data_IF_821954186214
#
_entry.id   IF_821954186214
#
_cell.length_a   1.000
_cell.length_b   1.000
_cell.length_c   1.000
_cell.angle_alpha   90.00
_cell.angle_beta   90.00
_cell.angle_gamma   90.00
#
_symmetry.space_group_name_H-M   'P 1'
#
loop_
_entity.id
_entity.type
_entity.pdbx_description
1 polymer ?
#
# COMPACT_ATOMS: atom_id res chain seq x y z
N UNK A 1 -19.15 1.17 19.96
CA UNK A 1 -18.78 0.50 18.64
C UNK A 1 -19.31 1.54 17.47
N UNK A 2 -18.27 2.20 16.90
CA UNK A 2 -18.94 2.95 16.12
C UNK A 2 -17.74 2.35 14.59
N UNK A 3 -18.08 1.67 14.17
CA UNK A 3 -17.20 1.28 13.30
C UNK A 3 -16.59 2.99 12.18
N UNK A 4 -15.91 3.27 11.96
CA UNK A 4 -14.96 3.87 11.07
C UNK A 4 -14.80 2.98 10.04
N UNK A 5 -14.67 3.53 8.24
CA UNK A 5 -14.38 2.21 7.50
C UNK A 5 -13.18 3.20 7.61
N UNK A 6 -12.31 1.69 7.51
CA UNK A 6 -10.86 2.10 7.17
C UNK A 6 -10.48 2.78 5.97
N UNK A 7 -10.08 4.04 5.86
CA UNK A 7 -9.66 4.17 4.82
C UNK A 7 -8.69 3.81 4.04
N UNK A 8 -8.77 3.33 2.63
CA UNK A 8 -7.62 2.05 2.18
C UNK A 8 -7.05 3.11 1.13
N UNK A 9 -5.60 2.70 0.90
CA UNK A 9 -4.78 3.19 -0.67
C UNK A 9 -4.57 2.05 -0.85
N UNK A 10 -4.91 2.60 -2.38
CA UNK A 10 -4.63 1.01 -3.06
C UNK A 10 -3.09 1.78 -3.65
N UNK A 11 -2.14 1.01 -3.65
CA UNK A 11 -1.26 0.93 -4.48
C UNK A 11 -0.52 -0.37 -5.46
N UNK A 12 -0.04 0.04 -6.48
CA UNK A 12 0.90 -0.93 -7.20
C UNK A 12 2.42 -1.13 -7.12
N UNK A 13 2.86 -1.99 -7.12
CA UNK A 13 4.28 -2.12 -7.42
C UNK A 13 5.21 -0.44 -7.95
N UNK A 14 6.18 -0.08 -8.20
CA UNK A 14 6.90 1.11 -8.68
C UNK A 14 8.17 0.87 -9.24
N UNK A 15 8.48 1.03 -10.25
CA UNK A 15 9.60 1.43 -11.53
C UNK A 15 9.74 0.31 -11.80
N UNK A 16 8.89 -0.59 -12.53
CA UNK A 16 8.63 -1.33 -13.18
C UNK A 16 8.96 -3.32 -12.38
N UNK A 17 8.66 -2.90 -11.11
CA UNK A 17 8.81 -4.09 -9.72
C UNK A 17 7.15 -5.06 -10.29
N UNK A 18 7.30 -6.38 -10.05
CA UNK A 18 6.12 -6.94 -10.22
C UNK A 18 6.56 -8.49 -8.84
N UNK A 19 5.79 -8.31 -8.21
CA UNK A 19 5.73 -9.86 -6.98
C UNK A 19 4.54 -10.79 -7.46
N UNK A 20 5.49 -11.97 -7.14
CA UNK A 20 4.88 -13.69 -7.47
C UNK A 20 4.05 -13.46 -5.94
N UNK A 21 4.18 -13.36 -4.89
CA UNK A 21 3.63 -13.40 -3.88
C UNK A 21 3.87 -12.09 -2.92
N UNK A 22 2.64 -12.14 -1.51
CA UNK A 22 2.40 -11.34 -0.78
C UNK A 22 3.91 -11.17 0.09
N UNK A 23 4.10 -12.46 0.47
CA UNK A 23 6.00 -11.94 1.51
C UNK A 23 6.65 -10.80 0.59
N UNK A 24 6.74 -11.41 -0.98
CA UNK A 24 8.14 -10.52 -1.65
C UNK A 24 7.75 -8.80 -1.25
N UNK A 25 5.99 -8.93 -1.80
CA UNK A 25 5.14 -7.24 -1.80
C UNK A 25 5.84 -6.74 -0.28
N UNK A 26 5.71 -7.41 0.90
CA UNK A 26 5.75 -6.98 2.56
C UNK A 26 7.19 -7.04 2.74
N UNK A 27 7.93 -7.60 2.16
CA UNK A 27 9.72 -7.44 2.49
C UNK A 27 9.93 -6.20 1.87
N UNK A 28 9.87 -5.66 1.15
CA UNK A 28 9.98 -4.90 0.32
C UNK A 28 9.24 -3.32 0.74
N UNK A 29 7.83 -3.36 1.13
CA UNK A 29 7.32 -2.24 1.74
C UNK A 29 8.14 -2.07 2.97
N UNK A 30 8.18 -3.33 4.31
CA UNK A 30 8.98 -2.65 5.34
C UNK A 30 10.85 -2.46 5.07
N UNK A 31 11.25 -2.99 3.80
CA UNK A 31 12.52 -2.49 3.63
C UNK A 31 12.09 -1.52 3.19
N UNK A 32 10.92 0.02 3.76
CA UNK A 32 10.86 1.12 2.48
C UNK A 32 11.02 1.41 1.15
N UNK A 33 11.09 0.35 0.65
CA UNK A 33 11.05 0.77 -1.02
C UNK A 33 9.29 1.49 -1.28
N UNK A 34 9.58 2.38 -2.26
CA UNK A 34 7.95 2.93 -3.11
C UNK A 34 7.50 2.03 -3.85
N UNK A 35 5.82 2.14 -3.71
CA UNK A 35 4.77 2.09 -3.97
C UNK A 35 3.85 2.74 -4.87
N UNK A 36 3.27 2.92 -5.95
CA UNK A 36 2.57 3.53 -6.61
C UNK A 36 1.27 3.61 -6.24
N UNK A 37 0.52 4.76 -5.70
CA UNK A 37 -0.69 4.99 -5.35
C UNK A 37 -1.27 5.32 -6.58
N UNK A 38 -2.84 4.55 -6.29
CA UNK A 38 -3.77 4.66 -7.66
C UNK A 38 -4.31 5.18 -7.11
N UNK A 39 -5.23 6.00 -7.83
CA UNK A 39 -6.93 6.38 -7.55
C UNK A 39 -7.32 7.65 -7.26
N UNK A 40 -7.44 7.88 -6.20
CA UNK A 40 -7.55 10.19 -5.32
C UNK A 40 -6.34 10.24 -4.89
N UNK A 41 -5.49 9.11 -4.37
CA UNK A 41 -3.86 9.35 -4.11
C UNK A 41 -3.31 9.27 -5.56
N UNK A 42 -2.78 10.16 -5.42
CA UNK A 42 -1.04 10.23 -6.96
C UNK A 42 -0.32 10.30 -6.16
N UNK A 43 1.14 9.51 -6.40
CA UNK A 43 2.62 9.43 -6.57
C UNK A 43 2.82 8.30 -5.73
N UNK A 44 3.88 8.48 -4.79
CA UNK A 44 4.92 7.07 -4.28
C UNK A 44 4.92 7.52 -2.99
N UNK A 45 4.73 6.35 -2.00
CA UNK A 45 4.27 6.07 -0.92
C UNK A 45 5.37 5.09 -0.77
N UNK A 46 5.52 5.03 0.71
CA UNK A 46 6.04 3.94 1.46
C UNK A 46 6.05 3.78 2.63
N UNK A 47 6.18 2.51 3.44
CA UNK A 47 6.17 2.39 5.09
C UNK A 47 6.91 3.76 5.78
N UNK A 48 7.76 4.62 5.34
CA UNK A 48 8.32 6.07 5.68
C UNK A 48 7.04 7.01 6.30
N UNK A 49 5.90 6.60 5.61
CA UNK A 49 4.88 7.77 5.33
C UNK A 49 3.74 7.36 5.81
N UNK A 50 3.84 6.38 6.89
CA UNK A 50 2.72 5.63 7.87
C UNK A 50 2.17 6.67 8.24
N UNK A 51 2.93 7.81 9.23
CA UNK A 51 2.29 8.76 9.65
C UNK A 51 2.05 9.88 9.11
N UNK A 52 2.14 10.11 8.13
CA UNK A 52 1.24 11.34 7.38
C UNK A 52 0.00 11.00 6.67
N UNK A 53 -0.27 9.42 6.48
CA UNK A 53 -1.26 8.40 6.14
C UNK A 53 -2.04 8.96 7.33
N UNK A 54 -1.37 8.19 8.43
CA UNK A 54 -2.37 8.21 9.61
C UNK A 54 -3.12 9.29 10.23
N UNK A 55 -2.45 10.62 9.33
CA UNK A 55 -2.50 11.94 10.07
C UNK A 55 -4.00 12.43 9.05
N UNK A 56 -4.10 11.44 7.60
CA UNK A 56 -5.14 11.92 7.04
C UNK A 56 -6.13 10.55 7.40
N UNK A 57 -6.50 9.90 8.05
CA UNK A 57 -7.29 8.69 8.81
C UNK A 57 -7.31 7.68 7.73
N UNK A 58 -6.12 7.43 7.11
CA UNK A 58 -5.49 6.07 6.55
C UNK A 58 -5.62 5.24 7.37
N UNK A 59 -5.64 4.06 7.33
CA UNK A 59 -5.26 3.37 9.01
C UNK A 59 -4.75 1.99 7.57
N UNK A 60 -5.16 1.50 6.32
CA UNK A 60 -4.68 0.76 5.36
C UNK A 60 -3.93 0.84 4.06
N UNK A 61 -3.19 0.06 3.39
CA UNK A 61 -2.93 -0.28 2.09
C UNK A 61 -2.82 -1.37 1.31
N UNK A 62 -3.88 -1.12 0.60
CA UNK A 62 -4.27 -2.36 -0.81
C UNK A 62 -3.15 -2.65 -1.46
N UNK A 63 -2.51 -3.96 -1.55
CA UNK A 63 -1.42 -3.54 -2.38
C UNK A 63 -1.85 -4.60 -3.80
N UNK A 64 -1.64 -4.00 -4.96
CA UNK A 64 -2.21 -5.44 -6.01
C UNK A 64 -0.80 -5.79 -6.62
N UNK A 65 -0.71 -6.99 -6.85
CA UNK A 65 0.33 -7.44 -7.36
C UNK A 65 0.35 -8.09 -8.60
N UNK A 66 1.00 -9.34 -9.03
CA UNK A 66 1.07 -10.68 -10.06
C UNK A 66 0.24 -10.07 -10.79
N UNK A 67 0.85 -8.94 -11.83
CA UNK A 67 0.24 -7.89 -13.09
C UNK A 67 -1.02 -7.45 -12.58
N UNK A 68 -1.26 -7.38 -11.54
CA UNK A 68 -2.66 -6.71 -10.66
C UNK A 68 -3.58 -8.03 -10.52
N UNK A 69 -3.34 -9.27 -10.21
CA UNK A 69 -3.87 -10.16 -10.04
C UNK A 69 -4.47 -10.57 -8.86
N UNK A 70 -3.29 -9.91 -8.04
CA UNK A 70 -3.83 -10.14 -6.88
C UNK A 70 -3.38 -9.26 -5.99
N UNK A 71 -3.96 -9.28 -4.68
CA UNK A 71 -3.99 -8.19 -3.61
C UNK A 71 -3.68 -8.59 -2.11
N UNK A 72 -2.94 -7.54 -1.59
CA UNK A 72 -3.20 -8.13 -0.19
C UNK A 72 -3.57 -6.65 0.76
N UNK A 73 -4.13 -6.84 1.92
CA UNK A 73 -3.98 -5.69 2.73
C UNK A 73 -2.88 -5.67 3.86
N UNK A 74 -2.50 -4.45 4.02
CA UNK A 74 -1.81 -4.21 4.97
C UNK A 74 -2.23 -3.27 5.58
N UNK A 75 -2.36 -3.07 7.44
CA UNK A 75 -3.08 -2.23 8.10
C UNK A 75 -1.46 -1.28 8.59
N UNK A 76 -1.71 0.04 8.58
CA UNK A 76 -0.84 0.87 8.96
C UNK A 76 -0.55 1.62 10.21
#
# INVERSE_FOLDING_TARGET
MSGFFAATIFVIPAYGRDYSSEADCLADWQAGKDFRATGVHSGYCSIRDTDYMRGREIDAVDFRYDKGSRQTLISL
#
